data_IF_344363464964
#
_entry.id   IF_344363464964
#
_cell.length_a   1.000
_cell.length_b   1.000
_cell.length_c   1.000
_cell.angle_alpha   90.00
_cell.angle_beta   90.00
_cell.angle_gamma   90.00
#
_symmetry.space_group_name_H-M   'P 1'
#
loop_
_entity.id
_entity.type
_entity.pdbx_description
1 polymer ?
#
# COMPACT_ATOMS: atom_id res chain seq x y z
N UNK A 1 38.77 72.76 38.04
CA UNK A 1 37.41 73.11 37.34
C UNK A 1 36.34 72.22 36.37
N UNK A 2 35.48 72.23 36.54
CA UNK A 2 34.51 71.48 35.65
C UNK A 2 34.40 71.73 34.81
N UNK A 3 33.58 71.11 33.53
CA UNK A 3 33.28 70.78 32.32
C UNK A 3 33.39 69.63 31.50
N UNK A 4 33.39 68.23 31.12
CA UNK A 4 31.82 68.15 30.99
C UNK A 4 31.43 68.07 29.31
N UNK A 5 30.91 67.18 28.46
CA UNK A 5 29.73 66.58 27.47
C UNK A 5 30.86 66.51 26.16
N UNK A 6 30.20 65.52 25.41
CA UNK A 6 29.29 64.38 25.85
C UNK A 6 29.54 63.29 24.31
N UNK A 7 30.32 62.10 24.74
CA UNK A 7 30.46 61.47 24.02
C UNK A 7 28.89 60.78 23.63
N UNK A 8 28.79 61.23 22.53
CA UNK A 8 27.15 59.81 22.06
C UNK A 8 27.19 58.44 22.14
N UNK A 9 26.60 57.87 22.79
CA UNK A 9 25.99 55.92 22.49
C UNK A 9 25.60 55.69 20.67
N UNK A 10 26.05 55.72 20.06
CA UNK A 10 25.18 54.86 19.25
C UNK A 10 25.06 53.81 19.41
N UNK A 11 23.82 53.75 19.66
CA UNK A 11 23.15 52.22 19.76
C UNK A 11 22.96 51.91 18.01
N UNK A 12 24.10 50.63 18.11
CA UNK A 12 24.33 49.62 16.90
C UNK A 12 23.14 48.91 16.83
N UNK A 13 21.74 49.04 16.30
CA UNK A 13 20.74 47.96 16.06
C UNK A 13 21.08 46.99 15.58
N UNK A 14 21.47 45.75 16.16
CA UNK A 14 21.90 44.46 15.12
C UNK A 14 20.04 44.17 14.47
N UNK A 15 20.51 44.51 13.23
CA UNK A 15 19.00 43.78 12.39
C UNK A 15 19.36 42.20 12.86
N UNK A 16 18.47 41.36 13.51
CA UNK A 16 17.90 40.22 13.76
C UNK A 16 17.43 39.51 12.46
N UNK A 17 17.77 39.50 11.11
CA UNK A 17 17.56 38.89 9.85
C UNK A 17 17.11 37.35 10.32
N UNK A 18 15.29 37.57 10.93
CA UNK A 18 14.76 36.33 10.90
C UNK A 18 14.40 35.35 9.57
N UNK A 19 15.74 34.22 9.54
CA UNK A 19 15.66 33.65 8.61
C UNK A 19 14.44 32.71 8.79
N UNK A 20 13.72 33.72 8.03
CA UNK A 20 12.14 32.52 7.77
C UNK A 20 12.74 31.17 7.22
N UNK A 21 12.03 29.74 7.64
CA UNK A 21 12.66 28.73 6.95
C UNK A 21 12.04 28.47 5.43
N UNK A 22 12.77 28.66 4.58
CA UNK A 22 12.13 27.98 3.11
C UNK A 22 11.26 27.20 3.45
N UNK A 23 10.09 26.79 3.08
CA UNK A 23 9.03 25.64 3.63
C UNK A 23 9.54 25.30 1.85
N UNK A 24 10.00 23.93 2.43
CA UNK A 24 10.89 23.12 1.36
C UNK A 24 9.69 22.14 0.52
N UNK A 25 9.01 23.14 -0.47
CA UNK A 25 8.28 22.49 -1.93
C UNK A 25 8.10 21.23 -1.47
N UNK A 26 6.79 20.59 -1.42
CA UNK A 26 6.48 19.06 -1.36
C UNK A 26 7.10 18.67 -3.02
N UNK A 27 8.38 18.18 -2.65
CA UNK A 27 8.73 17.55 -4.32
C UNK A 27 8.08 15.98 -4.65
N UNK A 28 7.13 15.51 -5.34
CA UNK A 28 6.61 15.15 -5.94
C UNK A 28 7.56 13.81 -6.98
N UNK A 29 8.96 13.78 -6.82
CA UNK A 29 9.96 12.96 -7.06
C UNK A 29 10.10 12.07 -5.95
N UNK A 30 9.49 10.42 -6.50
CA UNK A 30 9.91 9.47 -5.76
C UNK A 30 11.45 9.42 -5.76
N UNK A 31 11.72 9.38 -4.58
CA UNK A 31 13.29 8.87 -4.41
C UNK A 31 13.23 7.42 -4.61
N UNK A 32 13.49 6.92 -6.00
CA UNK A 32 14.13 5.76 -5.75
C UNK A 32 15.11 5.10 -4.90
N UNK A 33 13.97 4.89 -4.11
CA UNK A 33 14.67 3.80 -3.00
C UNK A 33 15.25 2.62 -3.39
N UNK A 34 15.08 2.07 -4.60
CA UNK A 34 15.51 1.10 -5.23
C UNK A 34 17.15 0.60 -5.70
N UNK A 35 17.61 -0.51 -4.41
CA UNK A 35 18.87 -0.59 -4.82
C UNK A 35 19.62 -0.83 -3.97
N UNK A 36 20.09 -2.20 -3.49
CA UNK A 36 21.28 -2.21 -2.18
C UNK A 36 22.29 -1.76 -3.18
N UNK A 37 23.40 -1.69 -2.65
CA UNK A 37 24.61 -1.39 -2.91
C UNK A 37 24.96 -1.90 -4.15
N UNK A 38 24.57 -3.07 -4.26
CA UNK A 38 25.13 -4.05 -5.22
C UNK A 38 24.50 -4.28 -6.62
N UNK A 39 25.54 -3.54 -7.57
CA UNK A 39 25.07 -3.56 -8.86
C UNK A 39 25.12 -4.92 -9.15
N UNK A 40 24.18 -5.17 -10.28
CA UNK A 40 23.98 -6.47 -10.71
C UNK A 40 24.20 -6.54 -12.31
N UNK A 41 25.73 -6.88 -13.02
CA UNK A 41 25.72 -7.09 -13.90
C UNK A 41 24.63 -7.55 -14.89
N UNK A 42 24.75 -7.09 -16.01
CA UNK A 42 23.96 -7.68 -16.84
C UNK A 42 24.95 -9.17 -17.80
N UNK A 43 24.48 -10.35 -16.80
CA UNK A 43 24.93 -11.55 -16.92
C UNK A 43 24.51 -12.35 -18.15
N UNK A 44 23.17 -11.87 -18.54
CA UNK A 44 22.43 -12.69 -19.88
C UNK A 44 21.80 -14.31 -19.54
N UNK A 45 21.61 -14.09 -17.89
CA UNK A 45 21.07 -15.46 -17.45
C UNK A 45 19.60 -15.56 -17.07
N UNK A 46 19.10 -16.78 -17.19
CA UNK A 46 17.67 -16.75 -17.24
C UNK A 46 18.05 -17.02 -15.07
N UNK A 47 17.19 -15.65 -15.06
CA UNK A 47 17.42 -15.25 -13.09
C UNK A 47 18.54 -14.46 -12.87
N UNK A 48 19.70 -14.30 -13.48
CA UNK A 48 20.93 -14.03 -13.06
C UNK A 48 21.88 -15.39 -12.12
N UNK A 49 21.02 -16.32 -11.86
CA UNK A 49 22.03 -17.80 -11.58
C UNK A 49 22.53 -18.34 -12.38
N UNK A 50 23.94 -18.78 -12.07
CA UNK A 50 24.85 -19.40 -12.68
C UNK A 50 24.12 -21.03 -13.37
N UNK A 51 24.25 -21.80 -14.58
CA UNK A 51 23.67 -23.16 -14.45
C UNK A 51 25.25 -23.34 -13.42
N UNK A 52 24.72 -24.42 -12.54
CA UNK A 52 25.51 -25.33 -11.57
C UNK A 52 25.95 -24.43 -10.25
N UNK A 53 24.92 -23.12 -10.53
CA UNK A 53 24.89 -22.37 -8.52
C UNK A 53 23.64 -22.42 -7.98
N UNK A 54 23.40 -23.09 -6.63
CA UNK A 54 22.65 -22.84 -6.23
C UNK A 54 21.68 -21.70 -5.73
N UNK A 55 20.92 -21.14 -5.91
CA UNK A 55 19.96 -20.15 -5.78
C UNK A 55 19.98 -19.47 -4.51
N UNK A 56 20.46 -18.96 -3.62
CA UNK A 56 20.69 -18.25 -2.57
C UNK A 56 19.32 -17.67 -2.43
N UNK A 57 17.76 -18.20 -1.43
CA UNK A 57 16.70 -17.45 -0.78
C UNK A 57 16.87 -15.73 -0.43
N UNK A 58 15.87 -14.93 -1.17
CA UNK A 58 16.51 -13.91 -0.49
C UNK A 58 15.69 -13.90 0.37
N UNK A 59 15.94 -12.45 1.72
CA UNK A 59 15.19 -12.21 2.82
C UNK A 59 13.45 -11.86 2.95
N UNK A 60 13.16 -11.33 1.60
CA UNK A 60 11.74 -10.88 1.21
C UNK A 60 10.70 -12.15 0.61
N UNK A 61 11.40 -13.25 0.30
CA UNK A 61 10.88 -14.26 -0.58
C UNK A 61 9.75 -15.12 0.24
N UNK A 62 10.83 -15.52 1.98
CA UNK A 62 10.00 -16.39 2.60
C UNK A 62 8.30 -15.31 3.03
N UNK A 63 8.34 -14.19 3.28
CA UNK A 63 7.44 -13.67 3.76
C UNK A 63 6.53 -13.20 2.38
N UNK A 64 6.99 -13.05 1.48
CA UNK A 64 6.09 -12.93 0.28
C UNK A 64 5.21 -14.27 -0.09
N UNK A 65 6.26 -15.54 -0.30
CA UNK A 65 5.30 -16.93 -0.41
C UNK A 65 4.77 -17.06 0.64
N UNK A 66 4.83 -17.18 1.92
CA UNK A 66 4.05 -17.57 3.23
C UNK A 66 2.59 -16.74 2.71
N UNK A 67 2.87 -15.11 3.13
CA UNK A 67 1.66 -14.02 3.58
C UNK A 67 0.27 -14.13 2.38
N UNK A 68 1.74 -13.78 0.88
CA UNK A 68 1.02 -13.02 0.00
C UNK A 68 0.63 -14.15 -1.06
N UNK A 69 1.08 -15.94 -1.23
CA UNK A 69 0.51 -16.50 -1.94
C UNK A 69 -0.08 -17.67 -0.93
N UNK A 70 0.13 -17.76 0.49
CA UNK A 70 -1.14 -18.14 1.43
C UNK A 70 -2.17 -17.73 1.49
N UNK A 71 -2.01 -16.28 1.35
CA UNK A 71 -3.06 -15.30 1.28
C UNK A 71 -4.36 -15.89 0.00
N UNK A 72 -3.66 -15.72 -1.03
CA UNK A 72 -4.50 -16.01 -2.22
C UNK A 72 -5.02 -17.38 -2.03
N UNK A 73 -4.13 -18.73 -1.30
CA UNK A 73 -4.68 -19.94 -1.32
C UNK A 73 -5.89 -19.84 -0.34
N UNK A 74 -6.17 -18.70 0.77
CA UNK A 74 -6.88 -18.54 1.71
C UNK A 74 -7.98 -18.20 1.07
N UNK A 75 -7.77 -16.73 0.59
CA UNK A 75 -8.87 -16.18 -0.37
C UNK A 75 -10.00 -17.08 -1.23
N UNK A 76 -9.25 -18.03 -1.61
CA UNK A 76 -9.48 -18.66 -2.93
C UNK A 76 -10.56 -19.93 -1.94
N UNK A 77 -10.31 -19.95 -0.83
CA UNK A 77 -10.86 -21.36 0.10
C UNK A 77 -12.15 -20.26 0.56
N UNK A 78 -11.95 -19.46 1.33
CA UNK A 78 -13.06 -18.62 1.34
C UNK A 78 -14.03 -18.44 0.40
N UNK A 79 -13.59 -18.21 -0.86
CA UNK A 79 -14.83 -17.39 -1.72
C UNK A 79 -15.29 -18.98 -2.42
N UNK A 80 -14.84 -19.91 -2.58
CA UNK A 80 -15.23 -21.44 -3.00
C UNK A 80 -16.25 -21.65 -2.04
N UNK A 81 -16.01 -21.91 -0.54
CA UNK A 81 -16.93 -22.33 0.71
C UNK A 81 -17.82 -20.89 0.91
N UNK A 82 -17.60 -19.49 0.61
CA UNK A 82 -18.89 -18.79 0.90
C UNK A 82 -20.13 -19.34 0.80
N UNK A 83 -21.12 -19.21 2.11
CA UNK A 83 -22.11 -19.37 1.97
C UNK A 83 -23.02 -18.64 1.03
N UNK A 84 -23.67 -19.04 0.59
CA UNK A 84 -25.14 -18.31 -0.31
C UNK A 84 -26.54 -17.42 0.00
N UNK A 85 -25.40 -15.96 -0.33
CA UNK A 85 -26.05 -14.87 0.62
C UNK A 85 -26.61 -14.09 -0.45
N UNK A 86 -26.62 -14.72 -1.64
CA UNK A 86 -27.47 -14.41 -2.94
C UNK A 86 -28.97 -13.46 -2.52
N UNK A 87 -29.32 -12.57 -3.49
CA UNK A 87 -30.76 -12.02 -3.44
C UNK A 87 -31.32 -12.78 -4.41
N UNK A 88 -30.69 -13.09 -5.55
CA UNK A 88 -31.81 -14.41 -6.57
C UNK A 88 -31.86 -15.63 -6.08
N UNK A 89 -31.46 -16.08 -5.10
CA UNK A 89 -31.90 -17.04 -4.54
C UNK A 89 -33.32 -16.89 -3.57
N UNK A 90 -32.96 -16.42 -2.56
CA UNK A 90 -34.10 -15.60 -1.90
C UNK A 90 -35.45 -15.37 -3.36
N UNK A 91 -35.29 -14.90 -3.96
CA UNK A 91 -36.12 -14.02 -5.14
C UNK A 91 -36.92 -15.08 -6.03
N UNK A 92 -35.89 -16.01 -6.51
CA UNK A 92 -36.25 -16.92 -7.18
C UNK A 92 -37.04 -17.85 -6.02
N UNK A 93 -37.16 -18.54 -5.18
CA UNK A 93 -37.99 -19.25 -3.85
C UNK A 93 -39.41 -18.23 -3.67
N UNK A 94 -38.89 -16.96 -3.05
CA UNK A 94 -40.30 -16.01 -3.06
C UNK A 94 -40.96 -15.94 -4.40
N UNK A 95 -40.22 -16.12 -5.67
CA UNK A 95 -41.38 -15.71 -6.84
C UNK A 95 -42.17 -17.25 -6.70
N UNK A 96 -41.41 -18.42 -6.70
CA UNK A 96 -41.89 -19.70 -6.68
C UNK A 96 -43.11 -20.26 -5.95
N UNK A 97 -43.09 -19.40 -4.21
CA UNK A 97 -43.91 -19.23 -4.00
C UNK A 97 -45.18 -18.81 -4.12
N UNK A 98 -45.22 -17.87 -4.36
CA UNK A 98 -46.34 -17.02 -5.39
C UNK A 98 -46.88 -17.55 -6.49
N UNK A 99 -46.20 -18.55 -7.53
CA UNK A 99 -46.47 -18.99 -8.74
C UNK A 99 -47.46 -20.32 -7.95
N UNK A 100 -46.82 -21.08 -7.28
CA UNK A 100 -47.44 -22.15 -6.16
C UNK A 100 -48.83 -21.95 -5.58
N UNK A 101 -49.31 -20.31 -4.88
CA UNK A 101 -50.47 -19.53 -4.46
C UNK A 101 -51.51 -19.37 -5.40
N UNK A 102 -50.72 -19.25 -6.77
CA UNK A 102 -51.63 -18.78 -7.87
C UNK A 102 -51.92 -20.23 -8.71
N UNK A 103 -51.04 -21.25 -8.62
CA UNK A 103 -51.57 -22.46 -8.98
C UNK A 103 -51.23 -22.96 -10.04
N UNK A 104 -49.88 -21.88 -10.75
CA UNK A 104 -49.58 -22.14 -12.36
C UNK A 104 -48.62 -22.73 -12.03
N UNK A 105 -47.66 -23.41 -11.23
CA UNK A 105 -46.95 -24.20 -10.91
C UNK A 105 -47.10 -25.69 -9.91
N UNK A 106 -46.34 -26.67 -10.44
CA UNK A 106 -46.78 -28.45 -9.63
C UNK A 106 -45.91 -28.19 -8.61
N UNK A 107 -46.24 -28.56 -7.15
CA UNK A 107 -45.16 -28.96 -5.91
C UNK A 107 -44.11 -29.71 -6.48
N UNK A 108 -43.02 -29.35 -6.54
CA UNK A 108 -41.75 -29.87 -6.80
C UNK A 108 -41.91 -31.79 -5.55
N UNK A 109 -42.44 -31.94 -5.00
CA UNK A 109 -42.50 -32.64 -3.75
C UNK A 109 -43.44 -34.02 -4.12
N UNK A 110 -43.92 -33.39 -4.72
CA UNK A 110 -45.38 -34.61 -5.77
C UNK A 110 -44.95 -35.33 -6.72
#
# INVERSE_FOLDING_TARGET
MTAIRPTAAIRAARAMKTTTPSARAFSVTTRRAGGGSDFDPPSGWLWGVKPGEKYEKEGWETPFYTLFCGGIIATGVVLAFKPDTSLDTWALEEARRRLEKEGILPDPEK
#
